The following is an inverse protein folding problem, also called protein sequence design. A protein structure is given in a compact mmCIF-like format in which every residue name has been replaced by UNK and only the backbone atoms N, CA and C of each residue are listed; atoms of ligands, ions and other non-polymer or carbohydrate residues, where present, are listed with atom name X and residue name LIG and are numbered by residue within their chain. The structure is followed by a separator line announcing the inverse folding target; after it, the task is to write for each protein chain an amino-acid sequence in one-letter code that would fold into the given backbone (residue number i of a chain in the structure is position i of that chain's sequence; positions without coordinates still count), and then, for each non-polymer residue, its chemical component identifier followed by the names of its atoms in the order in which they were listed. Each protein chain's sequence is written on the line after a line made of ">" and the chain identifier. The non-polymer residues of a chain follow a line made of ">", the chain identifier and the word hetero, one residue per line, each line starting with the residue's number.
data_IF_534010244822
#
_entry.id   IF_534010244822
#
_cell.length_a   1.000
_cell.length_b   1.000
_cell.length_c   1.000
_cell.angle_alpha   90.00
_cell.angle_beta   90.00
_cell.angle_gamma   90.00
#
_symmetry.space_group_name_H-M   'P 1'
#
loop_
_entity.id
_entity.type
_entity.pdbx_description
1 polymer ?
#
# COMPACT_ATOMS: atom_id res chain seq x y z
N UNK A 1 14.24 15.18 -3.76
CA UNK A 1 13.18 14.28 -4.65
C UNK A 1 12.47 13.66 -3.89
N UNK A 2 11.07 13.44 -4.61
CA UNK A 2 9.95 12.66 -4.04
C UNK A 2 9.13 11.37 -4.06
N UNK A 3 9.31 10.53 -3.10
CA UNK A 3 9.30 9.00 -2.54
C UNK A 3 8.29 8.85 -1.86
N UNK A 4 7.67 7.47 -2.76
CA UNK A 4 6.36 7.21 -2.25
C UNK A 4 6.60 5.77 -2.92
N UNK A 5 7.21 5.01 -3.17
CA UNK A 5 7.36 3.54 -3.42
C UNK A 5 7.10 2.62 -3.02
N UNK A 6 6.35 1.50 -3.42
CA UNK A 6 6.02 -0.02 -2.72
C UNK A 6 6.52 -0.71 -3.72
N UNK A 7 7.11 -2.00 -3.12
CA UNK A 7 7.21 -3.45 -3.79
C UNK A 7 6.70 -4.31 -2.93
N UNK A 8 5.78 -4.94 -3.47
CA UNK A 8 5.52 -6.35 -3.11
C UNK A 8 5.48 -7.03 -3.84
N UNK A 9 5.13 -8.67 -3.55
CA UNK A 9 5.29 -10.02 -4.31
C UNK A 9 4.19 -10.87 -3.25
N UNK A 10 3.35 -11.20 -3.91
CA UNK A 10 2.21 -12.19 -2.99
C UNK A 10 1.47 -13.06 -3.66
N UNK A 11 0.61 -13.79 -3.21
CA UNK A 11 -0.65 -13.95 -3.38
C UNK A 11 -1.88 -13.59 -4.40
N UNK A 12 -2.10 -13.68 -5.59
CA UNK A 12 -3.48 -13.08 -6.00
C UNK A 12 -4.74 -13.84 -5.02
N UNK A 13 -5.37 -13.16 -4.34
CA UNK A 13 -6.70 -13.85 -3.52
C UNK A 13 -7.76 -13.86 -4.73
N UNK A 14 -7.90 -12.83 -5.45
CA UNK A 14 -9.14 -13.55 -6.38
C UNK A 14 -8.80 -12.58 -7.51
N UNK A 15 -9.04 -13.36 -8.98
CA UNK A 15 -9.00 -12.59 -10.57
C UNK A 15 -9.55 -11.28 -9.57
N UNK A 16 -8.42 -10.51 -10.57
CA UNK A 16 -8.68 -8.93 -11.11
C UNK A 16 -10.36 -8.65 -11.24
N UNK A 17 -10.91 -7.52 -10.95
CA UNK A 17 -12.27 -7.10 -11.07
C UNK A 17 -11.75 -5.54 -11.30
N UNK A 18 -13.14 -5.30 -12.71
CA UNK A 18 -13.16 -3.91 -12.59
C UNK A 18 -13.69 -2.81 -11.45
N UNK A 19 -12.99 -2.03 -11.55
CA UNK A 19 -13.37 -0.71 -9.91
C UNK A 19 -14.13 0.09 -11.06
N UNK A 20 -14.73 0.97 -10.07
CA UNK A 20 -14.73 2.04 -10.80
C UNK A 20 -13.70 3.29 -10.53
N UNK A 21 -14.15 4.48 -11.16
CA UNK A 21 -13.29 5.55 -11.87
C UNK A 21 -12.70 5.81 -10.65
N UNK A 22 -11.39 6.40 -10.13
CA UNK A 22 -10.73 7.21 -9.58
C UNK A 22 -10.04 8.27 -9.75
N UNK A 23 -10.45 9.18 -9.24
CA UNK A 23 -9.60 10.52 -9.70
C UNK A 23 -9.62 10.69 -10.80
N UNK A 24 -10.47 10.74 -11.96
CA UNK A 24 -10.65 10.90 -13.27
C UNK A 24 -9.93 9.64 -13.99
N UNK A 25 -9.21 9.12 -13.35
CA UNK A 25 -8.71 7.30 -13.77
C UNK A 25 -9.30 6.57 -14.27
N UNK A 26 -9.57 5.85 -16.27
CA UNK A 26 -10.46 4.97 -16.39
C UNK A 26 -9.93 3.87 -16.17
N UNK A 27 -10.78 2.90 -16.92
CA UNK A 27 -10.40 1.12 -16.89
C UNK A 27 -9.46 0.88 -15.80
N UNK A 28 -9.91 1.27 -14.40
CA UNK A 28 -9.21 0.67 -13.30
C UNK A 28 -9.72 -0.91 -12.83
N UNK A 29 -8.87 -1.36 -12.45
CA UNK A 29 -9.17 -2.31 -11.81
C UNK A 29 -8.78 -3.24 -10.21
N UNK A 30 -9.17 -3.50 -9.73
CA UNK A 30 -8.53 -3.98 -8.45
C UNK A 30 -8.70 -5.63 -8.17
N UNK A 31 -7.24 -6.11 -7.50
CA UNK A 31 -6.97 -7.12 -7.23
C UNK A 31 -6.62 -6.98 -5.62
N UNK A 32 -6.93 -8.49 -5.01
CA UNK A 32 -6.10 -8.78 -3.62
C UNK A 32 -4.98 -9.45 -3.35
N UNK A 33 -4.09 -8.87 -2.55
CA UNK A 33 -2.72 -9.48 -2.62
C UNK A 33 -2.64 -9.98 -1.73
N UNK A 34 -2.44 -11.46 -0.93
CA UNK A 34 -2.32 -12.01 0.17
C UNK A 34 -0.44 -12.53 0.56
N UNK A 35 0.08 -11.43 1.24
CA UNK A 35 1.39 -11.51 1.84
C UNK A 35 1.21 -12.23 3.22
N UNK A 36 2.52 -12.88 3.39
CA UNK A 36 2.23 -13.25 4.44
C UNK A 36 3.58 -12.99 5.63
N UNK A 37 3.53 -12.78 6.27
CA UNK A 37 4.54 -11.99 7.54
C UNK A 37 5.31 -13.69 7.81
N UNK A 38 6.56 -13.26 8.28
CA UNK A 38 7.16 -14.27 9.05
C UNK A 38 6.79 -14.93 10.33
N UNK A 39 5.54 -14.20 10.88
CA UNK A 39 4.91 -14.67 12.11
C UNK A 39 3.65 -15.43 11.62
N UNK A 40 3.40 -15.42 10.45
CA UNK A 40 2.23 -16.49 9.93
C UNK A 40 1.07 -15.46 9.23
N UNK A 41 1.13 -14.35 10.01
CA UNK A 41 -0.14 -13.35 9.79
C UNK A 41 -0.09 -12.98 8.59
N UNK A 42 -1.72 -13.16 7.46
CA UNK A 42 -1.27 -12.61 6.18
C UNK A 42 -1.97 -11.21 6.01
N UNK A 43 -0.99 -10.40 5.30
CA UNK A 43 -1.52 -9.04 5.09
C UNK A 43 -2.48 -9.31 3.96
N UNK A 44 -3.89 -8.85 3.27
CA UNK A 44 -4.89 -8.89 2.30
C UNK A 44 -4.68 -7.27 2.23
N UNK A 45 -3.68 -6.97 0.82
CA UNK A 45 -3.53 -5.47 0.31
C UNK A 45 -4.15 -5.28 -0.78
N UNK A 46 -4.68 -4.41 -0.43
CA UNK A 46 -6.15 -3.93 -2.20
C UNK A 46 -4.74 -3.15 -2.80
N UNK A 47 -4.87 -3.81 -4.19
CA UNK A 47 -3.79 -3.24 -5.48
C UNK A 47 -5.05 -2.43 -6.58
N UNK A 48 -4.99 -1.43 -6.99
CA UNK A 48 -5.64 -0.80 -7.96
C UNK A 48 -4.73 -0.40 -9.18
N UNK A 49 -5.21 -0.51 -10.55
CA UNK A 49 -4.32 -0.59 -11.84
C UNK A 49 -5.05 -0.56 -12.82
N UNK A 50 -4.69 0.58 -13.67
CA UNK A 50 -4.89 0.50 -15.19
C UNK A 50 -4.85 -0.38 -15.85
N UNK A 51 -5.53 -1.26 -16.54
CA UNK A 51 -5.41 -1.72 -17.42
C UNK A 51 -4.21 -1.60 -18.54
N UNK A 52 -4.21 -0.62 -19.56
CA UNK A 52 -3.80 -0.07 -20.32
C UNK A 52 -2.12 0.24 -20.09
N UNK A 53 -2.36 0.33 -18.56
CA UNK A 53 -0.91 0.63 -18.37
C UNK A 53 0.16 -0.52 -17.57
N UNK A 54 -0.30 -1.77 -18.19
CA UNK A 54 0.08 -2.96 -18.06
C UNK A 54 1.15 -3.66 -19.25
N UNK A 55 2.10 -3.82 -18.49
CA UNK A 55 2.90 -4.40 -19.97
C UNK A 55 2.80 -5.73 -19.85
N UNK A 56 2.21 -6.08 -21.46
CA UNK A 56 2.14 -7.63 -21.85
C UNK A 56 2.87 -8.63 -21.34
N UNK A 57 4.66 -8.07 -21.60
CA UNK A 57 5.69 -8.85 -21.73
C UNK A 57 5.98 -9.39 -19.99
N UNK A 58 5.14 -8.45 -19.14
CA UNK A 58 5.43 -8.29 -17.72
C UNK A 58 5.13 -9.57 -17.13
N UNK A 59 3.28 -10.35 -17.93
CA UNK A 59 2.80 -11.03 -17.56
C UNK A 59 3.02 -12.22 -18.48
N UNK A 60 3.78 -12.33 -19.05
CA UNK A 60 4.36 -13.11 -20.25
C UNK A 60 3.04 -13.91 -21.42
N UNK A 61 2.61 -12.40 -21.50
CA UNK A 61 1.67 -12.15 -22.82
C UNK A 61 2.82 -11.81 -24.08
N UNK A 62 2.89 -12.93 -25.37
CA UNK A 62 3.83 -12.65 -26.46
C UNK A 62 2.66 -13.07 -27.75
N UNK A 63 2.68 -12.42 -28.74
CA UNK A 63 3.36 -11.11 -29.00
C UNK A 63 2.22 -10.07 -28.31
N UNK A 64 3.44 -9.16 -27.97
CA UNK A 64 2.91 -7.49 -27.00
C UNK A 64 1.81 -6.66 -27.84
N UNK A 65 1.37 -7.01 -28.50
CA UNK A 65 0.27 -6.23 -29.75
C UNK A 65 -1.27 -7.27 -29.99
N UNK A 66 -1.32 -8.42 -29.65
CA UNK A 66 -1.90 -9.53 -29.93
C UNK A 66 -2.98 -9.12 -28.53
N UNK A 67 -2.91 -8.70 -27.32
CA UNK A 67 -3.88 -8.18 -26.24
C UNK A 67 -4.20 -6.84 -26.12
N UNK A 68 -5.70 -6.93 -25.74
CA UNK A 68 -6.24 -5.78 -25.42
C UNK A 68 -5.49 -5.97 -23.85
N UNK A 69 -6.06 -4.69 -23.39
CA UNK A 69 -6.28 -4.61 -21.52
C UNK A 69 -6.93 -5.62 -20.76
N UNK A 70 -8.20 -5.53 -21.63
CA UNK A 70 -9.17 -6.34 -20.64
C UNK A 70 -8.62 -7.94 -20.70
N UNK A 71 -8.08 -8.64 -22.21
CA UNK A 71 -7.35 -9.28 -22.12
C UNK A 71 -6.28 -10.23 -21.29
N UNK A 72 -5.10 -8.95 -20.69
CA UNK A 72 -4.23 -9.14 -20.13
C UNK A 72 -4.09 -9.17 -18.56
N UNK A 73 -5.42 -7.97 -18.50
CA UNK A 73 -6.04 -8.74 -16.51
C UNK A 73 -6.59 -9.74 -16.53
N UNK A 74 -7.34 -10.79 -17.68
CA UNK A 74 -7.34 -12.18 -17.75
C UNK A 74 -6.34 -12.59 -17.38
N UNK A 75 -4.71 -12.58 -17.43
CA UNK A 75 -3.70 -13.38 -17.48
C UNK A 75 -3.48 -13.24 -16.02
N UNK A 76 -4.23 -12.87 -15.24
CA UNK A 76 -3.82 -12.45 -13.62
C UNK A 76 -4.69 -13.39 -12.85
N UNK A 77 -4.38 -14.58 -12.53
CA UNK A 77 -5.60 -15.88 -11.99
C UNK A 77 -4.96 -15.96 -10.40
N UNK A 78 -6.53 -15.97 -9.57
CA UNK A 78 -6.25 -16.41 -8.47
C UNK A 78 -5.29 -17.53 -8.22
N UNK A 79 -4.57 -17.54 -7.05
CA UNK A 79 -3.44 -18.31 -6.43
C UNK A 79 -2.10 -17.67 -7.30
N UNK A 80 -1.79 -17.14 -8.66
CA UNK A 80 -0.72 -17.07 -9.14
C UNK A 80 -0.19 -15.89 -8.40
N UNK A 81 1.48 -15.96 -8.28
CA UNK A 81 2.45 -14.85 -7.82
C UNK A 81 2.27 -13.78 -8.79
N UNK A 82 1.97 -12.26 -7.31
CA UNK A 82 2.26 -11.43 -8.78
C UNK A 82 3.01 -10.36 -8.07
N UNK A 83 4.33 -9.86 -8.43
CA UNK A 83 4.96 -9.00 -7.97
C UNK A 83 4.37 -7.23 -8.65
N UNK A 84 4.04 -6.14 -7.62
CA UNK A 84 3.86 -5.20 -8.34
C UNK A 84 4.61 -4.21 -7.69
N UNK A 85 4.92 -3.10 -8.33
CA UNK A 85 5.53 -1.97 -7.63
C UNK A 85 4.66 -0.57 -8.21
N UNK A 86 4.39 -0.02 -7.44
CA UNK A 86 4.02 1.55 -7.37
C UNK A 86 4.00 1.97 -6.61
N UNK A 87 3.01 3.09 -6.32
CA UNK A 87 2.68 3.90 -4.54
C UNK A 87 1.41 3.86 -4.13
N UNK A 88 1.70 3.95 -2.72
CA UNK A 88 0.79 4.01 -1.47
C UNK A 88 0.22 5.60 -2.02
N UNK A 89 -1.60 5.03 -2.01
CA UNK A 89 -2.60 5.78 -2.32
C UNK A 89 -3.55 5.98 -1.40
N UNK A 90 -4.56 6.84 -1.33
CA UNK A 90 -5.45 6.90 -0.50
C UNK A 90 -6.80 7.51 -0.96
N UNK A 91 -7.88 6.42 -1.08
CA UNK A 91 -9.25 7.14 -1.85
C UNK A 91 -10.41 7.15 -0.64
N UNK A 92 -11.15 8.18 -0.79
CA UNK A 92 -12.48 8.07 0.50
C UNK A 92 -13.51 7.29 -0.17
N UNK A 93 -14.03 5.93 0.55
CA UNK A 93 -14.85 5.08 0.12
C UNK A 93 -16.04 5.98 0.89
N UNK A 94 -16.67 5.88 -0.32
CA UNK A 94 -18.09 6.60 -0.29
C UNK A 94 -19.18 5.82 0.56
N UNK A 95 -19.47 4.51 0.58
CA UNK A 95 -20.32 3.82 1.05
C UNK A 95 -20.04 3.76 2.58
N UNK A 96 -18.98 3.84 3.61
CA UNK A 96 -18.30 3.57 4.55
C UNK A 96 -17.70 5.08 5.09
N UNK A 97 -17.66 6.42 4.29
CA UNK A 97 -17.08 7.40 4.12
C UNK A 97 -15.54 7.48 4.84
N UNK A 98 -14.92 6.43 5.03
CA UNK A 98 -13.76 5.97 5.45
C UNK A 98 -12.31 6.09 4.18
N UNK A 99 -11.52 6.43 4.80
CA UNK A 99 -10.45 6.41 4.03
C UNK A 99 -9.71 5.40 3.92
N UNK A 100 -9.46 4.84 2.45
CA UNK A 100 -9.00 3.50 2.48
C UNK A 100 -7.62 3.82 1.44
N UNK A 101 -6.21 2.77 2.16
CA UNK A 101 -5.23 2.99 1.69
C UNK A 101 -5.30 1.45 0.80
N UNK A 102 -4.37 2.25 -0.11
CA UNK A 102 -4.23 1.34 -1.46
C UNK A 102 -3.04 1.04 -2.24
N UNK A 103 -2.17 0.14 -3.04
CA UNK A 103 -1.10 0.34 -3.45
C UNK A 103 -1.73 0.72 -5.03
N UNK A 104 -1.57 2.07 -5.57
CA UNK A 104 -1.32 2.19 -7.29
C UNK A 104 -0.36 1.49 -8.25
N UNK A 105 -0.86 0.13 -8.68
CA UNK A 105 0.48 -0.07 -9.59
C UNK A 105 0.73 0.37 -10.45
N UNK A 106 2.10 0.49 -11.20
CA UNK A 106 2.33 1.11 -12.24
C UNK A 106 3.25 0.28 -12.68
N UNK A 107 3.48 -0.87 -12.20
CA UNK A 107 3.80 -2.04 -13.09
C UNK A 107 3.76 -3.39 -12.38
N UNK A 108 3.22 -4.38 -13.22
CA UNK A 108 2.42 -5.60 -12.51
C UNK A 108 3.51 -6.65 -13.24
N UNK A 109 4.15 -7.92 -12.53
CA UNK A 109 4.71 -8.91 -13.06
C UNK A 109 3.88 -10.14 -12.63
N UNK A 110 3.65 -11.52 -13.20
CA UNK A 110 3.67 -12.68 -13.09
C UNK A 110 5.09 -13.85 -12.87
N UNK A 111 4.81 -13.75 -11.32
CA UNK A 111 5.89 -14.65 -11.13
C UNK A 111 6.34 -16.37 -10.74
N UNK A 112 6.96 -16.94 -10.80
CA UNK A 112 7.39 -18.14 -11.21
C UNK A 112 6.40 -18.84 -9.80
N UNK A 113 6.16 -20.05 -9.80
CA UNK A 113 5.65 -20.56 -8.41
C UNK A 113 6.62 -20.57 -7.50
N UNK A 114 6.51 -20.33 -6.24
CA UNK A 114 7.34 -20.76 -5.12
C UNK A 114 8.44 -18.94 -5.23
N UNK A 115 8.23 -18.18 -5.59
CA UNK A 115 8.85 -16.88 -5.60
C UNK A 115 8.42 -16.65 -4.26
N UNK A 116 9.71 -15.71 -3.80
CA UNK A 116 9.77 -15.16 -2.44
C UNK A 116 8.76 -13.85 -2.36
N UNK A 117 8.31 -13.64 -0.99
CA UNK A 117 7.37 -12.69 -0.56
C UNK A 117 8.72 -11.38 -0.58
N UNK A 118 7.38 -10.18 -1.21
CA UNK A 118 8.16 -9.04 -0.80
C UNK A 118 7.14 -7.91 -0.46
N UNK A 119 7.83 -6.87 0.96
CA UNK A 119 6.87 -5.94 1.23
C UNK A 119 8.06 -4.82 1.40
N UNK A 120 7.64 -3.94 0.95
CA UNK A 120 8.96 -2.80 0.99
C UNK A 120 7.94 -1.88 0.81
N UNK A 121 8.21 -0.70 1.58
CA UNK A 121 7.75 0.58 1.38
C UNK A 121 8.84 1.87 1.76
N UNK A 122 9.15 2.66 0.65
CA UNK A 122 9.52 3.33 0.85
C UNK A 122 8.84 5.14 0.76
N UNK A 123 9.11 5.52 1.87
CA UNK A 123 8.05 7.25 2.02
C UNK A 123 9.45 8.48 2.15
N UNK A 124 9.17 9.69 1.58
CA UNK A 124 9.48 10.54 2.28
C UNK A 124 7.96 11.89 2.13
N UNK A 125 7.57 12.43 3.16
CA UNK A 125 6.40 13.26 3.27
C UNK A 125 6.33 13.73 4.23
N UNK A 126 5.55 14.55 4.74
CA UNK A 126 5.59 15.38 6.16
C UNK A 126 4.45 14.81 7.30
N UNK A 127 5.00 15.37 8.44
CA UNK A 127 3.92 15.32 9.50
C UNK A 127 2.44 15.95 9.54
N UNK A 128 1.76 15.07 8.96
CA UNK A 128 0.23 16.43 9.29
C UNK A 128 -0.12 17.06 10.37
N UNK A 129 0.12 16.02 11.45
CA UNK A 129 -0.50 16.66 12.63
C UNK A 129 0.19 16.11 13.80
N UNK A 130 0.56 16.48 14.94
CA UNK A 130 0.80 15.59 16.49
C UNK A 130 0.98 14.26 16.41
N UNK A 131 2.10 13.54 16.48
CA UNK A 131 1.79 12.49 16.68
C UNK A 131 1.53 11.79 17.76
N UNK A 132 0.72 10.21 17.72
CA UNK A 132 0.29 9.99 19.32
C UNK A 132 1.25 8.53 19.66
N UNK A 133 2.04 9.09 20.46
CA UNK A 133 2.44 7.91 21.44
C UNK A 133 1.37 7.26 22.14
N UNK A 134 1.56 5.87 22.40
CA UNK A 134 1.18 4.82 23.18
C UNK A 134 1.92 3.53 23.34
N UNK A 135 1.42 2.72 24.69
CA UNK A 135 1.63 1.26 24.95
C UNK A 135 0.57 0.83 24.41
N UNK A 136 1.30 -0.37 23.50
CA UNK A 136 0.20 -1.97 22.96
C UNK A 136 -0.19 -2.20 24.39
N UNK A 137 -1.16 -3.14 24.82
CA UNK A 137 -1.51 -4.25 25.45
C UNK A 137 -0.35 -5.23 25.61
N UNK A 138 0.90 -5.49 24.63
CA UNK A 138 1.58 -6.25 25.08
C UNK A 138 2.91 -5.48 25.80
N UNK A 139 2.92 -4.63 25.89
CA UNK A 139 3.74 -3.26 26.31
C UNK A 139 5.34 -3.17 25.39
N UNK A 140 4.51 -2.76 24.48
CA UNK A 140 5.42 -2.76 23.13
C UNK A 140 5.15 -0.82 23.21
N UNK A 141 5.67 -0.24 23.09
CA UNK A 141 5.93 1.47 22.76
C UNK A 141 5.57 1.75 21.37
N UNK A 142 4.57 2.77 21.13
CA UNK A 142 4.07 2.85 19.51
C UNK A 142 4.01 4.15 19.39
N UNK A 143 4.53 4.84 18.39
CA UNK A 143 4.06 6.27 17.95
C UNK A 143 2.70 5.97 16.32
N UNK A 144 1.96 6.40 16.41
CA UNK A 144 0.88 6.42 15.03
C UNK A 144 1.27 7.38 14.22
N UNK A 145 1.43 7.89 13.25
CA UNK A 145 1.69 8.65 12.65
C UNK A 145 1.08 9.62 11.03
N UNK A 146 0.32 10.21 10.73
CA UNK A 146 -0.44 10.67 9.56
C UNK A 146 0.74 11.69 8.56
N UNK A 147 1.13 10.85 7.85
CA UNK A 147 2.12 11.33 6.97
C UNK A 147 1.78 11.74 5.65
N UNK A 148 1.44 13.48 5.04
CA UNK A 148 1.27 13.45 3.86
C UNK A 148 2.58 13.35 2.83
N UNK A 149 1.99 12.71 1.57
CA UNK A 149 2.79 12.58 0.35
C UNK A 149 1.87 12.93 -0.72
N UNK A 150 2.33 13.11 -1.69
CA UNK A 150 1.79 13.70 -2.67
C UNK A 150 0.77 12.94 -3.70
N UNK A 151 0.02 13.06 -4.13
CA UNK A 151 -0.73 12.36 -4.85
C UNK A 151 -0.67 11.91 -6.18
N UNK A 152 -0.59 10.78 -6.67
CA UNK A 152 -0.61 10.40 -8.10
C UNK A 152 -1.53 10.84 -9.17
N UNK A 153 -2.69 11.45 -8.54
CA UNK A 153 -3.71 11.30 -9.27
C UNK A 153 -3.64 12.97 -10.12
N UNK A 154 -3.54 13.86 -8.82
CA UNK A 154 -3.37 15.51 -8.89
C UNK A 154 -2.66 16.31 -8.84
N UNK A 155 -1.86 16.76 -9.30
CA UNK A 155 -0.49 17.98 -8.91
C UNK A 155 -1.32 19.09 -8.15
N UNK A 156 -0.39 19.04 -6.46
CA UNK A 156 -0.70 19.81 -5.83
C UNK A 156 -1.56 19.65 -4.41
N UNK A 157 -2.12 18.08 -5.21
CA UNK A 157 -2.93 17.74 -4.11
C UNK A 157 -1.95 16.67 -3.34
N UNK A 158 -2.47 16.39 -1.78
CA UNK A 158 -1.73 15.08 -1.15
C UNK A 158 -2.94 14.26 -0.69
N UNK A 159 -2.05 13.21 -0.12
CA UNK A 159 -2.67 11.91 0.37
C UNK A 159 -2.05 11.70 1.83
N UNK A 160 -3.41 11.19 2.31
CA UNK A 160 -2.40 10.55 4.00
C UNK A 160 -2.03 9.29 4.14
N UNK A 161 -0.75 8.64 4.71
CA UNK A 161 -0.77 7.25 4.64
C UNK A 161 -0.94 7.55 6.17
N UNK A 162 -1.39 6.49 6.81
CA UNK A 162 -1.31 6.11 8.36
C UNK A 162 -0.18 5.22 8.07
N UNK A 163 0.78 5.73 9.65
CA UNK A 163 1.72 4.93 9.66
C UNK A 163 2.31 4.52 10.88
N UNK A 164 2.87 3.77 11.60
CA UNK A 164 3.33 3.35 12.80
C UNK A 164 4.83 2.92 13.06
N UNK A 165 5.28 3.84 13.90
CA UNK A 165 7.09 3.56 14.55
C UNK A 165 6.88 2.72 16.05
N UNK A 166 7.78 1.85 16.19
CA UNK A 166 8.02 0.65 17.30
C UNK A 166 9.54 1.44 17.83
N UNK A 167 9.35 1.06 19.47
CA UNK A 167 10.91 1.12 20.22
C UNK A 167 11.34 2.27 20.23
N UNK A 168 12.38 2.24 19.47
CA UNK A 168 13.35 3.62 19.54
C UNK A 168 12.93 4.44 18.55
N UNK A 169 12.48 4.01 17.55
CA UNK A 169 11.38 4.68 16.35
C UNK A 169 10.29 5.49 17.08
N UNK A 170 9.69 4.99 17.88
CA UNK A 170 8.40 5.28 18.46
C UNK A 170 8.76 6.78 19.82
N UNK A 171 9.74 6.45 19.80
CA UNK A 171 10.37 7.71 21.33
C UNK A 171 10.87 8.94 20.37
N UNK A 172 11.46 8.56 19.34
CA UNK A 172 11.84 9.49 18.35
C UNK A 172 10.61 10.33 17.49
N UNK A 173 10.17 9.74 17.15
CA UNK A 173 8.85 10.18 16.03
C UNK A 173 7.96 11.05 17.41
N UNK A 174 7.62 10.25 18.57
CA UNK A 174 6.80 11.15 19.22
C UNK A 174 7.34 12.48 19.68
N UNK A 175 8.17 13.17 18.70
CA UNK A 175 8.38 14.59 19.37
C UNK A 175 8.48 15.21 18.39
N UNK A 176 8.39 14.50 17.30
CA UNK A 176 7.98 15.29 15.77
C UNK A 176 7.06 16.27 15.91
N UNK A 177 7.29 17.34 15.06
CA UNK A 177 5.94 18.87 14.88
C UNK A 177 5.28 18.06 13.27
N UNK A 178 4.08 18.84 13.54
CA UNK A 178 3.36 19.01 12.34
C UNK A 178 4.84 19.87 11.16
N UNK A 179 4.35 19.76 9.98
CA UNK A 179 5.27 19.97 8.88
C UNK A 179 6.94 19.74 9.12
N UNK A 180 7.05 18.75 9.77
CA UNK A 180 8.61 17.85 10.27
C UNK A 180 9.17 16.87 8.80
N UNK A 181 9.51 17.33 7.68
CA UNK A 181 9.98 16.24 6.93
C UNK A 181 10.32 14.65 7.66
N UNK A 182 9.41 13.94 7.06
CA UNK A 182 9.94 12.22 7.51
C UNK A 182 10.41 11.50 6.35
N UNK A 183 11.78 10.48 6.50
CA UNK A 183 11.86 9.25 5.80
C UNK A 183 11.15 8.14 6.26
N UNK A 184 11.12 6.90 6.07
CA UNK A 184 10.43 6.30 6.52
C UNK A 184 10.65 5.00 5.50
N UNK A 185 11.41 3.67 5.99
CA UNK A 185 11.39 2.45 5.47
C UNK A 185 10.54 1.62 6.22
N UNK A 186 9.97 0.52 5.29
CA UNK A 186 8.99 -0.54 5.97
C UNK A 186 8.44 -1.48 5.28
N UNK A 187 6.97 -1.80 6.17
CA UNK A 187 6.06 -2.31 4.98
C UNK A 187 4.65 -1.97 5.13
N UNK A 188 3.96 -2.22 4.65
CA UNK A 188 2.47 -2.27 4.63
C UNK A 188 2.20 -3.18 5.06
N UNK A 189 1.14 -2.92 6.21
CA UNK A 189 0.63 -4.08 6.74
C UNK A 189 -1.18 -4.21 7.10
N UNK A 190 -1.95 -5.26 7.21
CA UNK A 190 -2.93 -5.11 8.33
C UNK A 190 -3.38 -5.22 9.53
N UNK A 191 -4.38 -4.63 10.09
CA UNK A 191 -4.35 -4.73 11.55
C UNK A 191 -5.75 -4.74 11.75
N UNK A 192 -6.65 -5.73 12.41
CA UNK A 192 -7.75 -5.60 12.96
C UNK A 192 -8.03 -4.56 14.38
N UNK A 193 -9.24 -4.07 14.51
CA UNK A 193 -9.66 -3.49 15.79
C UNK A 193 -11.13 -3.37 15.84
N UNK A 194 -11.20 -3.33 17.06
CA UNK A 194 -12.65 -3.11 17.52
C UNK A 194 -13.22 -2.30 17.25
N UNK A 195 -14.41 -1.67 17.33
CA UNK A 195 -14.72 -0.49 17.10
C UNK A 195 -16.40 -0.58 17.87
N UNK A 196 -16.81 -0.38 19.12
CA UNK A 196 -17.63 -1.03 19.56
C UNK A 196 -17.52 -2.92 19.77
N UNK A 197 -18.38 -3.20 18.99
CA UNK A 197 -18.61 -4.77 18.70
C UNK A 197 -18.79 -4.93 17.66
N UNK A 198 -18.24 -4.13 16.55
CA UNK A 198 -17.50 -4.07 15.06
C UNK A 198 -16.16 -4.74 15.31
N UNK A 199 -15.66 -5.87 14.49
CA UNK A 199 -14.34 -6.24 14.05
C UNK A 199 -13.78 -5.08 12.57
N UNK A 200 -12.98 -4.34 12.57
CA UNK A 200 -12.35 -3.59 11.63
C UNK A 200 -11.10 -3.97 10.98
N UNK A 201 -10.85 -3.83 9.80
CA UNK A 201 -9.50 -4.05 9.01
C UNK A 201 -9.18 -2.77 8.99
N UNK A 202 -7.51 -2.07 9.40
CA UNK A 202 -7.02 -1.10 8.76
C UNK A 202 -5.97 -1.27 8.28
N UNK A 203 -5.02 -0.40 7.15
CA UNK A 203 -4.03 -0.95 6.64
C UNK A 203 -3.27 0.65 6.97
N UNK A 204 -1.94 0.07 7.21
CA UNK A 204 -1.26 1.22 7.52
C UNK A 204 0.20 0.87 7.32
N UNK A 205 1.28 1.84 7.18
CA UNK A 205 2.88 1.39 7.23
C UNK A 205 3.30 1.18 8.78
N UNK A 206 3.98 0.01 8.51
CA UNK A 206 4.51 -0.14 9.65
C UNK A 206 6.10 -0.03 9.43
N UNK A 207 6.60 0.99 9.73
CA UNK A 207 7.90 1.93 9.67
C UNK A 207 9.01 0.84 10.84
N UNK A 208 10.09 0.44 9.97
CA UNK A 208 11.29 -0.22 10.74
C UNK A 208 12.44 0.71 11.01
N UNK A 209 12.19 1.63 10.23
CA UNK A 209 13.54 3.22 10.34
C UNK A 209 12.44 4.13 9.69
N UNK A 210 12.82 5.26 10.92
CA UNK A 210 12.39 6.96 10.99
C UNK A 210 13.47 7.67 11.03
N UNK A 211 13.19 8.31 9.94
CA UNK A 211 14.43 9.93 9.82
C UNK A 211 14.01 10.82 9.50
N UNK A 212 14.28 12.32 9.95
CA UNK A 212 14.04 13.22 9.43
C UNK A 212 15.12 14.12 8.79
N UNK A 213 16.22 13.25 8.27
CA UNK A 213 17.76 13.87 7.75
C UNK A 213 17.37 12.91 6.09
N UNK A 214 17.84 13.69 5.15
CA UNK A 214 18.28 12.83 3.73
C UNK A 214 19.56 11.92 4.34
#
# INVERSE_FOLDING_TARGET
>A
MELNTIGIAGTVAAAPQRHHNIYGQEGVYALWLDITRDSGIVDRILVLFQGNKINSESLGAYPPDAFTPDDLVELIKEGSRLEVTGQLQTYKDWDTGRSQLFVWGAYLAVLPEGSQQLNAVYIKGEILRQPVYRETPKGKHITDLAVLVPSAFTEGYTCIIPCITWGKNAEYTAYLEPGTPIYLEGRLQSREYMKGDQALTTWEVSASKADTKE
#
